data_IF_380978158299
#
_entry.id   IF_380978158299
#
_cell.length_a   1.000
_cell.length_b   1.000
_cell.length_c   1.000
_cell.angle_alpha   90.00
_cell.angle_beta   90.00
_cell.angle_gamma   90.00
#
_symmetry.space_group_name_H-M   'P 1'
#
loop_
_entity.id
_entity.type
_entity.pdbx_description
1 polymer ?
#
# COMPACT_ATOMS: atom_id res chain seq x y z
N UNK A 1 -0.64 -2.08 2.34
CA UNK A 1 0.61 -3.06 2.83
C UNK A 1 0.52 -3.66 3.20
N UNK A 2 0.49 -5.32 3.14
CA UNK A 2 -0.20 -6.54 4.20
C UNK A 2 1.36 -6.80 4.80
N UNK A 3 1.90 -7.35 5.79
CA UNK A 3 2.82 -7.66 6.14
C UNK A 3 2.46 -9.19 6.78
N UNK A 4 2.93 -10.17 6.25
CA UNK A 4 2.43 -11.41 6.67
C UNK A 4 3.69 -12.19 7.33
N UNK A 5 3.91 -12.84 8.13
CA UNK A 5 5.22 -13.76 8.46
C UNK A 5 5.10 -15.01 7.40
N UNK A 6 5.93 -15.36 7.28
CA UNK A 6 6.67 -16.49 6.32
C UNK A 6 6.06 -17.66 7.43
N UNK A 7 5.10 -18.11 8.11
CA UNK A 7 5.00 -19.46 8.67
C UNK A 7 3.70 -19.69 8.35
N UNK A 8 2.91 -21.02 8.68
CA UNK A 8 2.00 -21.55 8.45
C UNK A 8 0.46 -20.59 9.05
N UNK A 9 1.08 -19.60 9.90
CA UNK A 9 -0.20 -18.66 10.49
C UNK A 9 -0.35 -17.86 9.07
N UNK A 10 0.68 -17.78 8.14
CA UNK A 10 0.23 -16.78 6.74
C UNK A 10 -0.66 -17.63 6.05
N UNK A 11 -0.63 -18.83 5.75
CA UNK A 11 -1.99 -19.67 4.84
C UNK A 11 -3.10 -19.10 5.36
N UNK A 12 -2.95 -19.11 7.01
CA UNK A 12 -4.15 -19.07 7.58
C UNK A 12 -4.92 -17.89 7.71
N UNK A 13 -3.52 -16.90 7.75
CA UNK A 13 -4.54 -15.13 7.74
C UNK A 13 -4.52 -15.32 6.30
N UNK A 14 -3.76 -15.59 5.15
CA UNK A 14 -4.16 -14.94 3.71
C UNK A 14 -5.91 -15.80 3.34
N UNK A 15 -6.20 -17.10 3.84
CA UNK A 15 -7.70 -17.60 3.49
C UNK A 15 -8.68 -16.94 4.52
N UNK A 16 -8.27 -15.66 5.66
CA UNK A 16 -9.19 -15.21 6.36
C UNK A 16 -9.39 -13.81 5.07
N UNK A 17 -8.18 -13.63 4.41
CA UNK A 17 -8.28 -12.04 3.95
C UNK A 17 -8.64 -12.43 1.93
N UNK A 18 -8.51 -13.53 2.07
CA UNK A 18 -9.04 -13.94 0.03
C UNK A 18 -10.10 -13.61 -0.29
N UNK A 19 -11.06 -14.11 0.74
CA UNK A 19 -12.72 -13.55 -0.03
C UNK A 19 -12.67 -12.08 0.14
N UNK A 20 -12.14 -11.38 0.77
CA UNK A 20 -11.96 -9.53 0.91
C UNK A 20 -11.62 -9.47 -0.65
N UNK A 21 -9.87 -10.03 -1.08
CA UNK A 21 -9.35 -9.61 -2.28
C UNK A 21 -10.08 -10.29 -3.55
N UNK A 22 -10.83 -11.08 -3.18
CA UNK A 22 -11.40 -11.73 -4.50
C UNK A 22 -12.87 -11.42 -4.77
N UNK A 23 -13.33 -10.60 -3.64
CA UNK A 23 -14.44 -10.24 -3.96
C UNK A 23 -14.69 -8.64 -5.06
N UNK A 24 -15.65 -8.98 -6.12
CA UNK A 24 -15.50 -8.42 -7.30
C UNK A 24 -16.77 -6.53 -6.57
N UNK A 25 -17.47 -7.01 -6.03
CA UNK A 25 -18.16 -5.83 -5.06
C UNK A 25 -17.72 -4.82 -4.33
N UNK A 26 -16.32 -4.61 -3.94
CA UNK A 26 -15.65 -4.19 -3.29
C UNK A 26 -14.36 -3.82 -3.99
N UNK A 27 -14.36 -2.24 -4.01
CA UNK A 27 -13.45 -1.58 -4.53
C UNK A 27 -12.07 -1.84 -3.75
N UNK A 28 -11.16 -1.45 -4.27
CA UNK A 28 -9.36 -1.18 -3.45
C UNK A 28 -9.10 -0.31 -4.01
N UNK A 29 -8.51 0.71 -3.14
CA UNK A 29 -7.78 1.54 -3.14
C UNK A 29 -6.35 1.57 -2.70
N UNK A 30 -5.44 1.83 -3.75
CA UNK A 30 -3.79 1.85 -3.36
C UNK A 30 -2.93 2.71 -4.11
N UNK A 31 -1.75 2.63 -3.58
CA UNK A 31 -0.98 3.53 -4.41
C UNK A 31 0.56 2.25 -5.21
N UNK A 32 0.59 2.50 -6.34
CA UNK A 32 1.15 1.50 -7.51
C UNK A 32 0.51 0.47 -6.89
N UNK A 33 -0.50 -0.17 -6.97
CA UNK A 33 -1.69 -1.23 -6.46
C UNK A 33 -0.74 -2.56 -7.24
N UNK A 34 -0.42 -2.23 -8.85
CA UNK A 34 0.33 -3.38 -9.36
C UNK A 34 1.36 -4.07 -8.80
N UNK A 35 2.30 -3.24 -7.78
CA UNK A 35 2.31 -4.07 -6.80
C UNK A 35 2.32 -4.95 -5.72
N UNK A 36 0.69 -4.65 -5.07
CA UNK A 36 0.31 -5.85 -3.96
C UNK A 36 -0.60 -6.96 -4.96
N UNK A 37 -0.86 -6.72 -6.10
CA UNK A 37 -1.41 -7.52 -7.33
C UNK A 37 -0.60 -8.60 -7.84
N UNK A 38 1.06 -8.15 -7.84
CA UNK A 38 1.80 -9.35 -8.15
C UNK A 38 1.97 -10.05 -6.77
N UNK A 39 2.45 -9.34 -5.46
CA UNK A 39 2.71 -9.87 -4.43
C UNK A 39 1.15 -11.28 -3.87
N UNK A 40 0.04 -10.92 -3.96
CA UNK A 40 -0.80 -11.34 -3.70
C UNK A 40 -1.22 -12.78 -4.81
N UNK A 41 -0.65 -12.13 -5.95
CA UNK A 41 -0.65 -13.47 -7.14
C UNK A 41 0.01 -15.00 -6.64
N UNK A 42 1.44 -14.34 -6.08
CA UNK A 42 2.52 -15.46 -5.24
C UNK A 42 1.46 -16.59 -4.61
N UNK A 43 0.71 -15.78 -4.19
CA UNK A 43 0.26 -16.24 -3.00
C UNK A 43 -1.25 -17.20 -3.25
N UNK A 44 -1.73 -17.30 -4.63
CA UNK A 44 -2.53 -17.93 -5.36
C UNK A 44 -3.98 -16.91 -5.03
N UNK A 45 -4.31 -15.50 -5.20
CA UNK A 45 -5.21 -14.62 -4.70
C UNK A 45 -4.78 -13.60 -6.03
N UNK A 46 -6.19 -14.18 -6.25
CA UNK A 46 -6.46 -13.07 -7.57
C UNK A 46 -7.14 -11.45 -7.14
N UNK A 47 -6.80 -10.35 -7.02
CA UNK A 47 -6.95 -9.58 -6.52
C UNK A 47 -7.99 -8.94 -7.55
N UNK A 48 -9.23 -9.16 -7.33
CA UNK A 48 -11.00 -8.64 -8.16
C UNK A 48 -11.17 -7.12 -7.62
N UNK A 49 -12.43 -6.62 -8.34
CA UNK A 49 -13.09 -5.99 -8.24
C UNK A 49 -12.92 -4.72 -8.82
N UNK A 50 -13.11 -2.92 -8.99
CA UNK A 50 -12.63 -1.62 -9.20
C UNK A 50 -11.74 -1.57 -8.77
N UNK A 51 -10.39 -1.06 -9.31
CA UNK A 51 -9.26 -1.23 -8.33
C UNK A 51 -8.57 0.86 -8.77
N UNK A 52 -8.23 1.74 -7.72
CA UNK A 52 -8.32 2.92 -7.88
C UNK A 52 -6.90 2.74 -7.14
N UNK A 53 -6.18 3.53 -8.16
CA UNK A 53 -4.08 3.66 -7.97
C UNK A 53 -4.33 4.99 -7.72
N UNK A 54 -3.67 5.91 -6.68
CA UNK A 54 -3.55 6.69 -6.54
C UNK A 54 -2.38 7.23 -7.60
N UNK A 55 -1.91 6.80 -7.72
CA UNK A 55 -0.41 7.21 -8.49
C UNK A 55 -1.01 7.44 -9.92
N UNK A 56 -1.77 6.70 -10.15
CA UNK A 56 -1.91 6.23 -11.57
C UNK A 56 -3.27 7.87 -11.76
N UNK A 57 -4.39 7.99 -10.90
CA UNK A 57 -4.91 8.76 -10.87
C UNK A 57 -4.80 10.46 -10.73
N UNK A 58 -3.31 10.25 -10.16
CA UNK A 58 -2.63 11.94 -9.82
C UNK A 58 -1.97 12.25 -11.28
N UNK A 59 -1.53 10.96 -11.99
CA UNK A 59 -0.87 11.03 -13.40
C UNK A 59 -1.74 11.35 -14.33
N UNK A 60 -3.21 10.81 -14.27
CA UNK A 60 -3.92 11.42 -15.06
C UNK A 60 -4.27 13.16 -14.99
N UNK A 61 -4.10 13.66 -13.97
CA UNK A 61 -4.37 14.90 -13.62
C UNK A 61 -3.22 15.66 -13.24
N UNK A 62 -2.09 15.76 -13.49
CA UNK A 62 -0.81 16.15 -13.18
C UNK A 62 0.34 15.62 -13.93
N UNK A 63 0.63 15.70 -14.99
CA UNK A 63 1.79 14.27 -15.64
C UNK A 63 3.25 15.01 -15.60
N UNK A 64 3.09 16.38 -14.70
CA UNK A 64 4.89 16.54 -14.66
C UNK A 64 5.30 16.93 -13.23
N UNK A 65 4.07 16.49 -12.44
CA UNK A 65 4.82 16.08 -10.89
C UNK A 65 4.56 14.80 -10.40
N UNK A 66 6.19 14.76 -9.25
CA UNK A 66 6.60 13.43 -8.87
C UNK A 66 5.11 12.59 -7.74
N UNK A 67 4.58 11.56 -8.90
CA UNK A 67 3.82 10.80 -7.81
C UNK A 67 3.61 9.96 -7.22
N UNK A 68 4.89 9.93 -6.12
CA UNK A 68 5.42 9.15 -4.59
C UNK A 68 4.29 9.51 -3.87
N UNK A 69 3.70 8.69 -2.98
CA UNK A 69 3.14 8.87 -1.66
C UNK A 69 3.73 10.15 -1.04
N UNK A 70 4.52 10.04 -0.76
CA UNK A 70 5.13 11.16 0.09
C UNK A 70 5.09 13.10 -0.51
N UNK A 71 5.01 12.67 -1.73
CA UNK A 71 5.29 14.17 -2.14
C UNK A 71 3.40 14.31 -2.74
N UNK A 72 2.97 13.80 -2.47
CA UNK A 72 1.20 13.74 -2.61
C UNK A 72 0.51 14.04 -1.49
N UNK A 73 1.09 13.14 -0.29
CA UNK A 73 0.58 13.92 0.67
C UNK A 73 1.07 15.20 1.43
N UNK A 74 2.13 15.60 1.23
CA UNK A 74 2.98 17.23 1.51
C UNK A 74 2.09 17.49 0.79
N UNK A 75 1.70 17.17 -0.40
CA UNK A 75 1.17 18.50 -1.02
C UNK A 75 -0.58 19.02 -0.77
N UNK A 76 -1.02 17.58 -0.93
CA UNK A 76 -2.43 17.84 -1.14
C UNK A 76 -3.28 17.57 0.62
N UNK A 77 -2.51 17.22 1.33
CA UNK A 77 -3.31 16.71 2.87
C UNK A 77 -2.03 17.34 3.71
N UNK A 78 -1.23 18.53 3.20
CA UNK A 78 -0.37 19.35 4.28
C UNK A 78 0.29 18.19 5.11
N UNK A 79 0.99 16.74 4.57
CA UNK A 79 1.09 15.86 5.86
C UNK A 79 2.51 15.29 5.51
N UNK A 80 3.61 14.91 6.24
CA UNK A 80 4.52 13.87 5.97
C UNK A 80 4.33 13.05 6.88
N UNK A 81 4.93 11.81 5.83
CA UNK A 81 4.71 10.31 6.24
C UNK A 81 5.88 10.12 6.98
N UNK A 82 5.66 8.67 7.70
CA UNK A 82 6.69 8.29 7.98
C UNK A 82 7.48 7.48 7.07
N UNK A 83 8.65 8.00 6.94
CA UNK A 83 10.13 7.67 6.26
C UNK A 83 10.29 6.41 6.51
N UNK A 84 10.12 5.38 5.36
CA UNK A 84 11.00 3.92 5.64
C UNK A 84 11.93 3.52 5.88
N UNK A 85 12.93 4.40 5.72
CA UNK A 85 14.17 4.27 5.77
C UNK A 85 14.31 5.02 7.26
N UNK A 86 13.35 5.53 8.23
CA UNK A 86 13.56 5.84 9.67
C UNK A 86 13.37 4.25 10.50
N UNK A 87 12.56 3.13 9.74
CA UNK A 87 12.50 1.96 9.95
C UNK A 87 13.04 0.73 9.68
N UNK A 88 13.57 0.83 8.20
CA UNK A 88 14.69 -0.14 7.88
C UNK A 88 16.39 0.34 7.55
N UNK A 89 16.73 1.59 8.18
CA UNK A 89 17.71 2.36 7.53
C UNK A 89 17.62 2.57 6.76
N UNK A 90 19.09 2.86 6.20
CA UNK A 90 19.92 3.39 5.03
C UNK A 90 21.26 2.51 4.16
N UNK A 91 21.75 2.07 3.12
CA UNK A 91 22.55 2.19 2.51
C UNK A 91 23.13 0.49 3.49
N UNK A 92 24.34 0.26 3.11
CA UNK A 92 24.76 -1.07 3.42
C UNK A 92 24.23 -1.41 5.02
N UNK A 93 23.32 -1.06 5.92
CA UNK A 93 22.99 -1.34 6.66
C UNK A 93 21.74 -1.47 6.84
N UNK A 94 20.81 -1.16 5.67
CA UNK A 94 19.32 -1.61 5.45
C UNK A 94 18.52 -2.51 6.02
N UNK A 95 18.17 -3.06 6.78
CA UNK A 95 17.29 -4.09 6.96
C UNK A 95 16.08 -4.59 5.61
N UNK A 96 15.63 -5.91 5.86
CA UNK A 96 14.81 -6.21 5.14
C UNK A 96 13.39 -5.96 6.13
N UNK A 97 12.17 -5.26 5.44
CA UNK A 97 11.08 -5.40 6.47
C UNK A 97 10.37 -6.68 7.18
N UNK A 98 11.13 -7.80 6.22
CA UNK A 98 11.17 -9.10 7.10
C UNK A 98 11.63 -9.35 8.29
N UNK A 99 12.65 -8.78 8.24
CA UNK A 99 13.03 -9.38 9.46
C UNK A 99 13.20 -8.18 10.49
N UNK A 100 12.01 -7.50 10.40
CA UNK A 100 11.87 -6.62 11.63
C UNK A 100 10.31 -7.10 12.55
N UNK A 101 10.05 -6.64 13.66
CA UNK A 101 8.69 -7.20 14.47
C UNK A 101 7.73 -6.77 14.09
N UNK A 102 6.68 -6.92 14.00
CA UNK A 102 5.50 -6.67 13.26
C UNK A 102 4.98 -4.94 13.86
N UNK A 103 5.13 -5.03 15.46
CA UNK A 103 4.80 -3.94 16.07
C UNK A 103 5.77 -2.43 15.36
N UNK A 104 7.18 -2.35 14.87
CA UNK A 104 8.06 -1.53 14.44
C UNK A 104 7.51 -1.22 13.11
N UNK A 105 6.65 -1.71 12.63
CA UNK A 105 6.17 -1.14 10.80
C UNK A 105 4.87 -1.01 11.05
N UNK A 106 3.97 -1.67 11.93
CA UNK A 106 2.36 -1.50 11.67
C UNK A 106 2.07 0.09 11.98
N UNK A 107 2.76 1.28 12.27
CA UNK A 107 2.00 2.85 12.00
C UNK A 107 2.32 2.99 10.63
N UNK A 108 3.37 2.75 10.06
CA UNK A 108 3.96 2.84 8.96
C UNK A 108 3.11 2.25 8.12
N UNK A 109 2.65 1.27 8.03
CA UNK A 109 1.85 0.20 7.31
C UNK A 109 0.57 1.07 7.02
N UNK A 110 -0.23 1.19 8.16
CA UNK A 110 -1.33 1.83 8.81
C UNK A 110 -1.66 2.96 8.28
N UNK A 111 -0.19 3.56 8.05
CA UNK A 111 -0.21 5.07 7.89
C UNK A 111 -0.69 5.03 6.10
N UNK A 112 0.46 3.81 5.78
CA UNK A 112 0.36 4.23 4.16
C UNK A 112 -1.16 4.02 3.27
N UNK A 113 -1.53 3.12 3.99
CA UNK A 113 -3.31 2.78 3.85
C UNK A 113 -4.06 4.20 4.49
N UNK A 114 -3.98 4.91 5.15
CA UNK A 114 -4.74 5.89 5.45
C UNK A 114 -4.46 7.28 4.51
N UNK A 115 -3.15 7.25 4.17
CA UNK A 115 -3.19 8.43 3.32
C UNK A 115 -3.45 8.05 1.98
N UNK A 116 -3.46 6.93 1.12
CA UNK A 116 -3.56 6.55 0.25
C UNK A 116 -5.60 6.56 0.19
N UNK A 117 -6.31 6.19 1.22
CA UNK A 117 -7.71 6.58 1.46
C UNK A 117 -7.93 8.21 1.12
N UNK A 118 -6.94 8.58 2.10
CA UNK A 118 -7.62 10.24 1.91
C UNK A 118 -6.92 10.86 0.63
N UNK A 119 -6.12 10.70 -0.28
CA UNK A 119 -5.91 10.83 -1.51
C UNK A 119 -6.60 10.54 -2.45
N UNK A 120 -7.14 9.75 -2.41
CA UNK A 120 -8.40 8.98 -3.22
C UNK A 120 -9.59 10.18 -3.50
N UNK A 121 -9.96 10.31 -1.91
CA UNK A 121 -11.18 11.91 -1.78
C UNK A 121 -10.56 12.79 -2.18
N UNK A 122 -9.42 13.22 -2.43
CA UNK A 122 -8.59 14.09 -3.53
C UNK A 122 -8.68 13.96 -4.84
N UNK A 123 -8.87 13.19 -5.74
CA UNK A 123 -8.07 12.66 -6.89
C UNK A 123 -9.76 12.21 -7.55
N UNK A 124 -10.44 11.64 -6.64
CA UNK A 124 -11.81 10.75 -7.22
C UNK A 124 -12.59 11.89 -8.12
N UNK A 125 -13.20 12.11 -9.41
CA UNK A 125 -14.00 12.53 -10.32
C UNK A 125 -14.86 12.79 -9.82
N UNK A 126 -15.29 13.95 -9.63
CA UNK A 126 -17.13 14.19 -9.46
C UNK A 126 -17.92 13.63 -10.68
#
# INVERSE_FOLDING_TARGET
MFLLPLTQKRDEILAVFKPLFENESIEKVGQNIKFDYHILANYGIKLKGKLFDTMIAHYLIQEDMRHNMTVLSETYLNYSPIKIESIIGKGKAQLNMRDLPPVKIKKYACEDADITWQLKAVFEPF
#
